data_IF_646142315861
#
_entry.id   IF_646142315861
#
_cell.length_a   1.000
_cell.length_b   1.000
_cell.length_c   1.000
_cell.angle_alpha   90.00
_cell.angle_beta   90.00
_cell.angle_gamma   90.00
#
_symmetry.space_group_name_H-M   'P 1'
#
loop_
_entity.id
_entity.type
_entity.pdbx_description
1 polymer ?
#
# COMPACT_ATOMS: atom_id res chain seq x y z
N UNK A 1 -5.92 -14.37 -6.23
CA UNK A 1 -5.14 -14.87 -7.13
C UNK A 1 -3.88 -15.48 -6.84
N UNK A 2 -3.04 -16.31 -7.50
CA UNK A 2 -1.94 -16.46 -7.14
C UNK A 2 -1.10 -15.53 -7.57
N UNK A 3 -0.21 -15.14 -6.22
CA UNK A 3 1.10 -14.09 -6.62
C UNK A 3 2.50 -14.85 -7.66
N UNK A 4 2.56 -13.48 -8.42
CA UNK A 4 3.44 -13.84 -9.66
C UNK A 4 5.02 -14.34 -8.61
N UNK A 5 5.52 -15.73 -8.55
CA UNK A 5 6.18 -16.11 -7.96
C UNK A 5 7.82 -15.34 -8.41
N UNK A 6 7.64 -14.59 -9.92
CA UNK A 6 8.92 -13.37 -9.88
C UNK A 6 9.13 -12.32 -9.30
N UNK A 7 8.35 -11.97 -9.13
CA UNK A 7 7.68 -10.56 -8.06
C UNK A 7 8.66 -10.97 -6.43
N UNK A 8 7.81 -11.80 -5.88
CA UNK A 8 7.94 -12.40 -4.65
C UNK A 8 9.91 -12.90 -4.62
N UNK A 9 10.50 -13.36 -6.00
CA UNK A 9 11.65 -14.30 -6.05
C UNK A 9 12.83 -12.50 -6.05
N UNK A 10 11.89 -11.26 -7.04
CA UNK A 10 12.83 -10.15 -7.14
C UNK A 10 13.11 -9.61 -5.76
N UNK A 11 11.78 -8.87 -5.05
CA UNK A 11 11.70 -8.79 -3.39
C UNK A 11 12.82 -9.49 -2.77
N UNK A 12 13.16 -11.12 -2.66
CA UNK A 12 13.79 -11.70 -1.61
C UNK A 12 15.32 -11.06 -2.26
N UNK A 13 15.41 -11.36 -3.56
CA UNK A 13 16.76 -11.34 -4.06
C UNK A 13 17.51 -9.61 -3.75
N UNK A 14 16.76 -9.00 -4.00
CA UNK A 14 17.35 -7.50 -3.59
C UNK A 14 16.97 -7.39 -2.46
N UNK A 15 16.93 -7.89 -1.15
CA UNK A 15 17.21 -8.05 0.05
C UNK A 15 16.05 -6.84 0.96
N UNK A 16 14.49 -6.74 -0.28
CA UNK A 16 13.73 -6.11 0.32
C UNK A 16 12.64 -6.87 0.94
N UNK A 17 12.94 -8.17 1.43
CA UNK A 17 12.25 -9.35 2.35
C UNK A 17 12.98 -9.25 3.07
N UNK A 18 13.29 -8.80 4.38
CA UNK A 18 13.61 -8.98 5.64
C UNK A 18 13.21 -10.47 6.42
N UNK A 19 13.82 -11.56 6.93
CA UNK A 19 12.84 -12.41 7.95
C UNK A 19 13.97 -11.98 9.59
N UNK A 20 13.44 -12.30 10.09
CA UNK A 20 13.19 -11.25 11.39
C UNK A 20 12.10 -11.53 12.53
N UNK A 21 12.61 -10.95 13.61
CA UNK A 21 11.47 -10.26 14.54
C UNK A 21 10.98 -9.20 14.58
N UNK A 22 10.25 -8.72 13.91
CA UNK A 22 9.87 -6.83 13.93
C UNK A 22 8.34 -6.33 14.61
N UNK A 23 8.67 -5.59 15.29
CA UNK A 23 7.50 -4.86 16.12
C UNK A 23 7.24 -3.60 15.29
N UNK A 24 5.89 -3.64 14.96
CA UNK A 24 5.64 -2.57 14.18
C UNK A 24 4.91 -0.87 15.19
N UNK A 25 5.10 -0.11 14.77
CA UNK A 25 4.31 1.13 15.94
C UNK A 25 3.28 1.08 15.85
N UNK A 26 2.58 -0.15 14.99
CA UNK A 26 0.80 -0.33 15.54
C UNK A 26 0.85 -1.44 16.61
N UNK A 27 2.26 -1.67 17.33
CA UNK A 27 2.21 -2.60 18.46
C UNK A 27 2.21 -4.19 17.67
N UNK A 28 1.70 -4.05 16.13
CA UNK A 28 1.74 -5.27 15.92
C UNK A 28 3.27 -6.13 15.91
N UNK A 29 3.67 -7.48 15.96
CA UNK A 29 4.35 -8.78 15.56
C UNK A 29 4.20 -9.21 14.23
N UNK A 30 5.88 -9.18 13.55
CA UNK A 30 5.70 -9.87 11.99
C UNK A 30 6.97 -10.87 12.26
N UNK A 31 6.73 -11.80 11.10
CA UNK A 31 8.37 -12.72 11.11
C UNK A 31 9.22 -11.74 10.29
N UNK A 32 8.67 -11.17 9.37
CA UNK A 32 8.87 -10.38 8.17
C UNK A 32 9.09 -9.27 7.95
N UNK A 33 9.77 -8.28 7.08
CA UNK A 33 9.61 -7.07 7.18
C UNK A 33 9.82 -6.47 5.77
N UNK A 34 8.81 -6.00 5.01
CA UNK A 34 9.18 -5.30 3.55
C UNK A 34 9.58 -4.00 4.09
N UNK A 35 11.29 -3.70 3.39
CA UNK A 35 11.63 -2.73 3.23
C UNK A 35 11.32 -1.93 2.51
N UNK A 36 10.06 -0.73 2.74
CA UNK A 36 9.37 0.51 2.62
C UNK A 36 10.33 0.93 1.81
N UNK A 37 11.39 2.05 3.05
CA UNK A 37 12.38 2.66 2.21
C UNK A 37 13.48 2.98 0.92
N UNK A 38 13.76 1.43 1.45
CA UNK A 38 14.87 0.53 -0.12
C UNK A 38 14.29 0.10 -1.49
N UNK A 39 12.25 -0.14 -0.72
CA UNK A 39 11.44 -0.82 -1.71
C UNK A 39 11.59 0.09 -3.25
N UNK A 40 11.92 1.14 -2.99
CA UNK A 40 11.45 1.88 -4.83
C UNK A 40 12.70 2.79 -5.02
N UNK A 41 13.89 2.59 -4.42
CA UNK A 41 15.57 3.39 -4.60
C UNK A 41 15.82 2.57 -6.36
N UNK A 42 15.64 1.39 -6.37
CA UNK A 42 15.53 1.21 -7.89
C UNK A 42 14.21 1.37 -8.54
N UNK A 43 14.58 2.12 -9.90
CA UNK A 43 13.48 2.48 -10.76
C UNK A 43 12.87 1.54 -11.61
N UNK A 44 13.95 0.55 -12.14
CA UNK A 44 13.72 -0.73 -12.85
C UNK A 44 12.61 -1.57 -11.97
N UNK A 45 13.11 -2.09 -11.10
CA UNK A 45 12.48 -2.48 -10.42
C UNK A 45 11.18 -2.00 -9.37
N UNK A 46 10.97 -0.68 -9.22
CA UNK A 46 9.73 0.08 -9.00
C UNK A 46 8.51 -0.17 -10.10
N UNK A 47 8.83 0.20 -11.22
CA UNK A 47 8.07 0.06 -12.43
C UNK A 47 7.21 -1.04 -12.70
N UNK A 48 8.55 -2.57 -12.65
CA UNK A 48 7.92 -3.47 -12.66
C UNK A 48 6.66 -3.83 -11.55
N UNK A 49 6.52 -3.62 -10.27
CA UNK A 49 5.54 -3.19 -9.37
C UNK A 49 4.65 -2.74 -9.62
N UNK A 50 4.86 -1.47 -10.35
CA UNK A 50 3.85 -0.24 -10.55
C UNK A 50 2.84 -0.83 -12.21
N UNK A 51 3.76 -1.53 -12.87
CA UNK A 51 3.08 -2.62 -13.95
C UNK A 51 2.30 -3.63 -13.37
N UNK A 52 2.92 -4.57 -12.28
CA UNK A 52 2.37 -5.82 -12.22
C UNK A 52 0.62 -5.21 -10.94
N UNK A 53 1.03 -4.32 -10.61
CA UNK A 53 -0.64 -3.50 -10.14
C UNK A 53 -1.25 -2.69 -10.40
N UNK A 54 -1.18 -2.25 -11.63
CA UNK A 54 -1.57 -1.76 -12.73
C UNK A 54 -2.48 -2.04 -13.12
N UNK A 55 -1.70 -3.54 -14.27
CA UNK A 55 -2.15 -4.93 -14.47
C UNK A 55 -3.83 -5.13 -14.18
N UNK A 56 -3.95 -4.99 -13.04
CA UNK A 56 -5.07 -5.68 -12.39
C UNK A 56 -6.33 -4.64 -12.50
N UNK A 57 -6.28 -3.56 -13.25
CA UNK A 57 -7.13 -2.29 -13.28
C UNK A 57 -6.79 -2.00 -14.62
N UNK A 58 -6.89 -2.57 -15.47
CA UNK A 58 -6.82 -2.02 -16.91
C UNK A 58 -8.11 -1.68 -17.65
N UNK A 59 -9.08 -2.47 -17.29
CA UNK A 59 -10.61 -2.51 -17.72
C UNK A 59 -10.91 -0.98 -16.96
N UNK A 60 -10.81 -0.79 -15.84
CA UNK A 60 -11.78 0.04 -15.04
C UNK A 60 -11.29 1.25 -15.05
N UNK A 61 -11.10 1.94 -16.20
CA UNK A 61 -11.07 3.40 -16.78
C UNK A 61 -10.57 4.25 -15.35
N UNK A 62 -9.71 4.41 -14.73
CA UNK A 62 -8.98 4.87 -13.63
C UNK A 62 -8.93 6.52 -14.43
N UNK A 63 -9.00 7.42 -13.59
CA UNK A 63 -8.91 8.82 -13.89
C UNK A 63 -7.66 9.11 -12.83
N UNK A 64 -7.60 8.67 -12.12
CA UNK A 64 -6.46 9.27 -10.57
C UNK A 64 -6.28 8.22 -9.95
N UNK A 65 -5.01 7.95 -9.67
CA UNK A 65 -4.20 7.53 -8.79
C UNK A 65 -3.84 8.35 -7.45
N UNK A 66 -4.65 7.64 -6.10
CA UNK A 66 -4.18 8.49 -4.97
C UNK A 66 -3.95 8.02 -4.02
N UNK A 67 -3.11 8.51 -3.34
CA UNK A 67 -2.31 7.83 -1.90
C UNK A 67 -2.68 8.90 -0.90
N UNK A 68 -2.98 8.18 0.59
CA UNK A 68 -2.88 8.89 2.01
C UNK A 68 -1.78 9.38 2.06
N UNK A 69 -0.36 9.15 1.76
CA UNK A 69 0.73 9.92 1.68
C UNK A 69 1.34 10.24 1.01
N UNK A 70 2.89 10.98 1.50
CA UNK A 70 3.57 11.21 0.29
C UNK A 70 4.43 9.82 0.03
N UNK A 71 4.82 8.87 0.91
CA UNK A 71 5.61 7.73 0.99
C UNK A 71 4.81 6.43 0.10
N UNK A 72 3.22 6.83 -0.29
CA UNK A 72 3.32 6.17 -1.06
C UNK A 72 3.06 6.66 -3.00
N UNK A 73 3.64 8.28 -2.94
CA UNK A 73 3.49 8.40 -4.02
C UNK A 73 4.55 7.87 -5.10
N UNK A 74 5.70 7.37 -4.62
CA UNK A 74 6.52 6.27 -5.98
C UNK A 74 5.66 5.63 -6.61
N UNK A 75 4.86 4.60 -5.79
CA UNK A 75 4.43 3.62 -6.31
C UNK A 75 3.05 3.83 -7.08
N UNK A 76 2.36 5.05 -6.52
CA UNK A 76 1.05 5.85 -7.27
C UNK A 76 1.68 6.33 -8.43
N UNK A 77 2.68 6.95 -8.82
CA UNK A 77 3.48 7.44 -10.36
C UNK A 77 3.86 6.20 -11.35
N UNK A 78 4.23 5.15 -10.53
CA UNK A 78 4.42 4.13 -11.35
C UNK A 78 3.20 3.22 -12.35
N UNK A 79 2.08 2.78 -11.11
CA UNK A 79 0.58 2.60 -11.62
C UNK A 79 0.11 3.95 -12.56
N UNK A 80 0.16 4.93 -12.32
CA UNK A 80 -0.89 5.86 -13.13
C UNK A 80 0.47 5.99 -14.49
N UNK A 81 1.08 5.74 -14.40
CA UNK A 81 2.06 5.78 -15.59
C UNK A 81 1.39 4.90 -16.69
N UNK A 82 1.07 3.07 -16.79
CA UNK A 82 1.22 2.21 -16.93
C UNK A 82 -0.35 1.90 -17.44
N UNK A 83 -1.69 2.88 -16.32
CA UNK A 83 -2.66 2.82 -17.09
C UNK A 83 -2.64 3.60 -18.25
N UNK A 84 -4.02 2.80 -19.12
CA UNK A 84 -4.37 3.47 -20.37
C UNK A 84 -5.63 3.83 -20.18
N UNK A 85 -6.23 4.70 -20.10
CA UNK A 85 -5.30 6.12 -20.56
C UNK A 85 -4.21 6.56 -19.41
N UNK A 86 -3.53 7.07 -19.27
CA UNK A 86 -2.54 7.32 -18.57
C UNK A 86 -3.40 8.50 -16.91
N UNK A 87 -3.36 7.74 -16.26
CA UNK A 87 -3.70 8.74 -14.42
C UNK A 87 -3.30 9.61 -14.25
N UNK A 88 -3.68 10.43 -13.20
CA UNK A 88 -3.30 11.39 -12.70
C UNK A 88 -3.10 10.87 -11.15
N UNK A 89 -1.90 11.90 -10.12
CA UNK A 89 -1.67 11.54 -9.23
C UNK A 89 -1.69 12.35 -8.15
N UNK A 90 -2.28 11.71 -7.31
CA UNK A 90 -2.77 13.17 -5.99
C UNK A 90 -2.37 11.95 -4.83
N UNK A 91 -1.65 12.95 -3.46
CA UNK A 91 -1.00 12.20 -1.95
C UNK A 91 -1.73 13.36 -1.32
N UNK A 92 -2.50 12.93 -0.21
CA UNK A 92 -2.74 13.82 0.69
C UNK A 92 -1.64 13.62 1.43
N UNK A 93 -1.84 14.72 2.30
CA UNK A 93 -0.77 15.57 3.47
C UNK A 93 -1.56 15.36 4.52
N UNK A 94 -0.91 15.15 5.79
CA UNK A 94 -1.31 14.85 6.91
C UNK A 94 -1.44 15.79 7.85
N UNK A 95 -2.38 16.54 7.87
CA UNK A 95 -3.04 17.96 8.87
C UNK A 95 -3.45 17.46 10.45
N UNK A 96 -3.25 17.83 11.04
CA UNK A 96 -3.75 17.22 12.50
C UNK A 96 -3.41 15.26 12.82
N UNK A 97 -2.52 15.18 12.36
CA UNK A 97 -3.13 13.30 11.95
C UNK A 97 -4.10 12.93 11.08
N UNK A 98 -4.17 13.63 10.30
CA UNK A 98 -5.52 12.86 9.21
C UNK A 98 -5.33 13.40 7.80
N UNK A 99 -5.26 12.71 6.76
CA UNK A 99 -5.05 12.49 5.66
C UNK A 99 -5.82 13.84 4.80
N UNK A 100 -5.18 15.19 4.37
CA UNK A 100 -5.68 15.81 3.52
C UNK A 100 -5.76 16.33 1.97
N UNK A 101 -6.53 16.35 1.34
CA UNK A 101 -6.61 16.66 -0.07
C UNK A 101 -6.50 18.01 -0.34
N UNK A 102 -5.18 18.59 -0.90
CA UNK A 102 -5.34 20.20 -1.23
C UNK A 102 -6.19 20.57 -2.18
N UNK A 103 -6.80 21.71 -1.78
CA UNK A 103 -7.91 22.36 -2.60
C UNK A 103 -7.40 22.20 -4.02
N UNK A 104 -6.84 22.76 -4.15
CA UNK A 104 -6.59 23.21 -5.73
C UNK A 104 -6.34 21.68 -6.36
N UNK A 105 -6.28 20.09 -5.63
CA UNK A 105 -5.76 18.98 -6.13
C UNK A 105 -7.83 18.30 -6.22
N UNK A 106 -8.83 19.20 -5.69
CA UNK A 106 -9.95 18.81 -5.42
C UNK A 106 -10.72 18.36 -7.19
N UNK A 107 -10.65 18.67 -8.29
CA UNK A 107 -10.91 18.80 -9.20
C UNK A 107 -9.96 17.72 -10.17
N UNK A 108 -9.18 16.86 -9.36
CA UNK A 108 -8.88 15.47 -10.12
C UNK A 108 -9.17 14.11 -8.71
N UNK A 109 -10.24 14.38 -8.32
CA UNK A 109 -11.06 13.46 -7.60
C UNK A 109 -12.31 13.81 -7.39
N UNK A 110 -13.29 14.81 -7.34
CA UNK A 110 -14.88 15.06 -7.63
C UNK A 110 -14.93 14.83 -8.62
N UNK A 111 -16.24 13.84 -9.12
CA UNK A 111 -16.69 12.93 -10.08
C UNK A 111 -15.80 11.75 -11.02
N UNK A 112 -14.72 11.84 -10.11
CA UNK A 112 -13.51 11.06 -10.74
C UNK A 112 -13.49 9.56 -10.55
N UNK A 113 -12.96 8.45 -11.36
CA UNK A 113 -12.89 7.14 -10.99
C UNK A 113 -11.39 7.19 -9.90
N UNK A 114 -11.40 6.66 -9.13
CA UNK A 114 -9.73 6.62 -8.10
C UNK A 114 -9.24 5.07 -7.90
N UNK A 115 -8.25 4.97 -7.80
CA UNK A 115 -7.64 3.55 -7.28
C UNK A 115 -6.69 4.44 -5.98
N UNK A 116 -7.02 3.87 -4.88
CA UNK A 116 -6.45 4.28 -4.34
C UNK A 116 -5.13 3.32 -4.00
N UNK A 117 -4.00 3.80 -3.33
CA UNK A 117 -2.99 2.62 -3.60
C UNK A 117 -2.24 3.28 -1.95
N UNK A 118 -1.52 2.46 -1.39
CA UNK A 118 -0.22 2.65 -0.83
C UNK A 118 0.78 1.73 -0.84
N UNK A 119 1.90 2.18 -0.24
CA UNK A 119 3.21 0.76 -0.38
C UNK A 119 2.95 -0.40 0.75
N UNK A 120 1.99 -0.15 1.85
CA UNK A 120 1.82 -1.08 2.62
C UNK A 120 0.69 -0.93 3.69
N UNK A 121 -0.56 -1.97 3.31
CA UNK A 121 -1.45 -2.03 4.32
C UNK A 121 -0.83 -3.00 5.59
N UNK A 122 -1.09 -2.39 6.61
CA UNK A 122 -1.29 -3.80 7.86
C UNK A 122 -2.60 -3.39 8.69
N UNK A 123 -3.15 -2.23 9.26
CA UNK A 123 -4.31 -2.35 9.69
C UNK A 123 -5.28 -2.14 9.20
N UNK A 124 -5.55 -1.60 8.12
CA UNK A 124 -5.96 -0.45 6.72
C UNK A 124 -6.62 0.53 7.23
N UNK A 125 -6.54 1.16 8.83
CA UNK A 125 -6.82 2.17 9.82
C UNK A 125 -6.41 3.56 9.09
N UNK A 126 -5.29 3.74 8.26
CA UNK A 126 -4.82 5.16 7.66
C UNK A 126 -5.58 5.12 6.36
N UNK A 127 -5.80 4.37 5.50
CA UNK A 127 -6.29 3.97 4.32
C UNK A 127 -8.05 4.01 4.72
N UNK A 128 -8.41 3.67 5.87
CA UNK A 128 -10.56 3.75 6.19
C UNK A 128 -10.03 5.40 6.06
N UNK A 129 -9.62 5.86 6.73
CA UNK A 129 -9.54 7.48 7.29
C UNK A 129 -9.18 8.13 5.74
N UNK A 130 -8.33 7.68 4.96
CA UNK A 130 -8.61 8.27 3.98
C UNK A 130 -9.81 7.97 2.67
N UNK A 131 -9.97 6.75 2.72
CA UNK A 131 -11.57 6.78 2.27
C UNK A 131 -12.56 7.73 2.39
N UNK A 132 -13.02 8.47 3.36
CA UNK A 132 -13.90 8.92 4.39
C UNK A 132 -13.37 10.26 3.32
N UNK A 133 -12.13 10.90 3.48
CA UNK A 133 -11.99 12.02 2.48
C UNK A 133 -12.32 11.64 1.39
N UNK A 134 -11.93 10.70 0.69
CA UNK A 134 -12.26 10.71 -1.08
C UNK A 134 -13.87 11.15 -0.81
N UNK A 135 -14.23 10.28 -0.80
CA UNK A 135 -15.59 9.94 -0.62
C UNK A 135 -16.56 11.16 -0.11
N UNK A 136 -16.01 11.67 0.72
CA UNK A 136 -15.93 13.25 1.06
C UNK A 136 -16.55 14.47 0.41
N UNK A 137 -15.40 14.10 -1.00
CA UNK A 137 -14.76 14.78 -2.26
C UNK A 137 -15.97 14.33 -3.55
N UNK A 138 -16.34 13.26 -3.38
CA UNK A 138 -17.60 12.89 -4.51
C UNK A 138 -17.10 11.92 -5.21
N UNK A 139 -15.65 11.13 -4.79
CA UNK A 139 -15.23 10.37 -5.89
C UNK A 139 -16.15 9.14 -6.25
N UNK A 140 -15.08 8.20 -7.25
CA UNK A 140 -16.29 7.05 -7.28
C UNK A 140 -14.62 6.20 -7.11
N UNK A 141 -14.68 5.61 -5.75
CA UNK A 141 -13.24 4.68 -5.43
C UNK A 141 -13.43 3.25 -6.12
N UNK A 142 -12.55 2.69 -6.88
CA UNK A 142 -12.72 1.64 -7.35
C UNK A 142 -12.55 0.33 -6.95
N UNK A 143 -10.87 0.94 -6.09
CA UNK A 143 -10.37 -0.34 -5.05
C UNK A 143 -8.91 0.39 -4.63
N UNK A 144 -8.68 -0.75 -4.24
CA UNK A 144 -7.06 0.10 -3.12
C UNK A 144 -6.14 -1.18 -3.86
N UNK A 145 -5.27 -0.48 -3.92
CA UNK A 145 -3.69 -1.12 -4.48
C UNK A 145 -3.04 -1.16 -3.47
N UNK A 146 -2.11 -2.38 -3.47
CA UNK A 146 -1.04 -2.40 -2.05
C UNK A 146 0.12 -3.10 -2.86
N UNK A 147 1.45 -2.82 -2.19
CA UNK A 147 2.73 -3.85 -2.58
C UNK A 147 2.35 -5.51 -1.23
N UNK A 148 2.33 -4.90 -0.46
CA UNK A 148 2.10 -5.52 0.88
C UNK A 148 1.44 -5.44 1.67
N UNK A 149 -0.32 -6.45 1.63
CA UNK A 149 -1.56 -6.27 2.48
C UNK A 149 -1.21 -7.21 3.45
N UNK A 150 -1.06 -7.19 4.57
CA UNK A 150 -1.19 -8.40 6.34
C UNK A 150 -2.36 -9.30 5.79
N UNK A 151 -3.85 -8.94 5.45
CA UNK A 151 -4.35 -9.32 5.72
C UNK A 151 -6.09 -9.00 5.24
N UNK A 152 -6.03 -7.81 5.20
CA UNK A 152 -7.12 -6.69 4.96
C UNK A 152 -7.94 -7.03 3.38
N UNK A 153 -8.94 -8.31 3.28
CA UNK A 153 -9.42 -8.48 2.12
C UNK A 153 -10.49 -7.09 1.55
N UNK A 154 -10.50 -6.31 2.45
CA UNK A 154 -11.59 -4.98 2.03
C UNK A 154 -11.17 -3.75 3.33
N UNK A 155 -11.55 -2.73 3.07
CA UNK A 155 -11.62 -1.64 3.63
C UNK A 155 -12.37 -0.70 3.61
N UNK A 156 -13.59 -0.55 4.28
CA UNK A 156 -14.65 0.12 3.90
C UNK A 156 -15.57 -0.36 3.03
N UNK A 157 -15.55 -1.69 2.55
CA UNK A 157 -16.20 -1.87 1.91
C UNK A 157 -15.57 -2.21 0.22
N UNK A 158 -14.13 -1.65 0.44
CA UNK A 158 -13.52 -1.23 -1.32
C UNK A 158 -12.43 -2.85 -1.17
N UNK A 159 -11.98 -3.63 -2.40
CA UNK A 159 -11.35 -4.27 -2.34
C UNK A 159 -10.08 -4.24 -1.97
N UNK A 160 -9.17 -4.77 -1.82
CA UNK A 160 -7.62 -4.43 -1.36
C UNK A 160 -7.19 -5.50 -2.37
N UNK A 161 -6.48 -5.09 -3.33
CA UNK A 161 -5.58 -6.10 -4.25
C UNK A 161 -4.11 -5.79 -3.80
N UNK A 162 -3.47 -6.54 -3.42
CA UNK A 162 -2.35 -6.79 -2.49
C UNK A 162 -1.01 -7.31 -3.81
N UNK A 163 -0.05 -7.16 -4.35
CA UNK A 163 1.02 -8.00 -4.91
C UNK A 163 1.96 -9.12 -3.49
N UNK A 164 1.55 -8.55 -2.39
CA UNK A 164 2.45 -9.92 -1.47
C UNK A 164 0.81 -9.66 -0.51
N UNK A 165 0.06 -10.79 -0.62
CA UNK A 165 -1.14 -10.93 0.66
C UNK A 165 -1.00 -12.03 1.37
N UNK A 166 -0.66 -11.65 2.71
CA UNK A 166 -0.81 -12.92 3.78
C UNK A 166 0.99 -13.65 3.69
N UNK A 167 1.98 -13.01 3.44
CA UNK A 167 3.29 -13.85 3.11
C UNK A 167 3.93 -14.25 4.50
N UNK A 168 3.64 -13.18 5.58
CA UNK A 168 3.78 -13.32 7.35
C UNK A 168 2.76 -12.56 7.25
N UNK A 169 2.21 -12.92 8.46
CA UNK A 169 0.79 -12.36 8.96
C UNK A 169 1.11 -11.44 10.16
N UNK A 170 0.77 -10.33 10.52
CA UNK A 170 1.21 -9.54 11.98
C UNK A 170 0.32 -10.04 12.59
N UNK A 171 0.70 -10.18 14.26
CA UNK A 171 0.11 -10.43 15.20
C UNK A 171 0.18 -9.89 16.25
N UNK A 172 -0.61 -9.72 17.69
CA UNK A 172 -0.59 -9.29 18.89
C UNK A 172 0.68 -9.99 19.53
N UNK A 173 1.28 -8.88 20.52
CA UNK A 173 2.39 -9.95 21.13
C UNK A 173 2.35 -10.83 21.37
N UNK A 174 1.03 -11.10 22.42
CA UNK A 174 0.67 -12.16 23.09
C UNK A 174 0.46 -13.61 21.95
N UNK A 175 0.12 -13.13 20.89
CA UNK A 175 -0.02 -14.67 19.98
C UNK A 175 1.18 -15.03 19.28
N UNK A 176 2.19 -13.73 19.24
CA UNK A 176 3.82 -14.37 18.87
C UNK A 176 4.68 -15.06 19.33
N UNK A 177 4.93 -16.45 18.49
CA UNK A 177 5.94 -17.09 18.61
C UNK A 177 7.05 -16.63 18.95
N UNK A 178 7.39 -15.92 18.21
CA UNK A 178 8.43 -15.51 18.05
C UNK A 178 9.06 -14.93 19.33
N UNK A 179 8.22 -13.98 20.26
CA UNK A 179 8.27 -13.50 21.88
C UNK A 179 8.22 -14.93 22.80
N UNK A 180 7.34 -15.74 22.26
CA UNK A 180 7.14 -17.23 23.12
C UNK A 180 8.97 -17.85 23.08
N UNK A 181 9.52 -17.56 21.87
CA UNK A 181 10.78 -18.57 21.94
C UNK A 181 12.26 -17.24 22.42
N UNK A 182 11.69 -16.10 22.77
CA UNK A 182 12.69 -14.99 23.13
C UNK A 182 13.31 -14.60 22.24
N UNK A 183 12.73 -14.63 20.73
CA UNK A 183 14.00 -14.32 19.42
C UNK A 183 14.26 -12.89 19.62
N UNK A 184 15.14 -12.38 19.54
CA UNK A 184 15.56 -10.67 19.97
C UNK A 184 14.58 -9.65 18.83
N UNK A 185 13.94 -8.80 19.33
CA UNK A 185 12.59 -7.95 18.51
C UNK A 185 13.68 -6.79 18.26
N UNK A 186 13.74 -6.34 16.80
CA UNK A 186 14.00 -5.05 16.07
C UNK A 186 12.01 -4.09 15.69
N UNK A 187 12.66 -2.88 16.59
CA UNK A 187 11.64 -2.27 16.59
C UNK A 187 11.78 -0.99 15.38
N UNK A 188 10.68 -1.22 14.80
CA UNK A 188 10.55 -0.77 12.87
C UNK A 188 9.80 0.64 13.54
N UNK A 189 10.25 1.82 12.94
CA UNK A 189 9.57 2.88 13.16
C UNK A 189 8.22 3.65 12.57
N UNK A 190 7.61 2.71 11.50
CA UNK A 190 6.09 3.16 10.93
C UNK A 190 5.56 1.61 11.25
#
# INVERSE_FOLDING_TARGET
MALDPSIVKAIKANGLLREGHFAYRSGQHSACLVDRDQLLTEPEFASHLGYAMAKQFFTDRIDTVATPSIWGAGVAQWIAYFLEPRARIIHATPIDGHPTVAPILEGLVRDRRLLLCDNLVMTGATMGDFIKVIESLGAHIVGIATIWNSHEPEINGYPVFGLLNSLYDSQSPEGCELCARGVPIEHIPY
#
